data_IF_287804999596
#
_entry.id   IF_287804999596
#
_cell.length_a   1.000
_cell.length_b   1.000
_cell.length_c   1.000
_cell.angle_alpha   90.00
_cell.angle_beta   90.00
_cell.angle_gamma   90.00
#
_symmetry.space_group_name_H-M   'P 1'
#
loop_
_entity.id
_entity.type
_entity.pdbx_description
1 polymer ?
#
# COMPACT_ATOMS: atom_id res chain seq x y z
N UNK A 1 -17.52 5.23 -10.78
CA UNK A 1 -16.73 6.62 -9.96
C UNK A 1 -15.64 6.03 -9.02
N UNK A 2 -14.41 6.30 -8.69
CA UNK A 2 -13.81 5.55 -7.71
C UNK A 2 -14.44 5.51 -5.73
N UNK A 3 -14.01 4.52 -4.82
CA UNK A 3 -14.70 4.41 -3.68
C UNK A 3 -13.13 5.18 -2.69
N UNK A 4 -14.19 5.92 -2.22
CA UNK A 4 -12.76 6.54 -1.27
C UNK A 4 -13.63 6.48 0.22
N UNK A 5 -13.44 5.46 1.03
CA UNK A 5 -14.26 5.56 2.25
C UNK A 5 -13.53 6.82 3.39
N UNK A 6 -14.72 7.55 3.78
CA UNK A 6 -14.37 8.53 4.54
C UNK A 6 -13.68 8.20 6.28
N UNK A 7 -13.56 7.01 6.10
CA UNK A 7 -12.60 6.24 7.64
C UNK A 7 -11.08 6.56 7.33
N UNK A 8 -10.65 6.29 6.03
CA UNK A 8 -9.20 6.45 6.18
C UNK A 8 -8.61 7.75 5.98
N UNK A 9 -7.33 7.42 5.84
CA UNK A 9 -6.73 8.44 5.67
C UNK A 9 -5.72 7.89 4.32
N UNK A 10 -5.21 9.00 3.50
CA UNK A 10 -5.01 8.80 2.01
C UNK A 10 -3.19 9.64 1.93
N UNK A 11 -2.79 9.19 1.35
CA UNK A 11 -1.50 9.62 0.66
C UNK A 11 -1.65 10.55 -0.78
N UNK A 12 -0.93 11.52 -1.28
CA UNK A 12 -0.79 12.26 -2.47
C UNK A 12 -0.80 11.18 -3.58
N UNK A 13 -0.06 9.98 -3.56
CA UNK A 13 0.92 8.58 -4.33
C UNK A 13 -0.24 7.78 -3.90
N UNK A 14 -1.49 7.90 -3.62
CA UNK A 14 -2.37 6.91 -4.04
C UNK A 14 -2.49 5.66 -3.24
N UNK A 15 -1.82 5.85 -1.46
CA UNK A 15 -2.42 5.07 -0.57
C UNK A 15 -3.45 5.21 0.32
N UNK A 16 -4.10 4.47 0.83
CA UNK A 16 -4.44 4.47 1.83
C UNK A 16 -4.36 3.74 3.42
N UNK A 17 -4.45 4.41 4.60
CA UNK A 17 -3.87 4.03 5.51
C UNK A 17 -5.38 3.94 6.78
N UNK A 18 -5.50 2.39 7.15
CA UNK A 18 -6.98 2.05 8.36
C UNK A 18 -6.01 2.04 9.59
N UNK A 19 -6.10 2.60 10.95
CA UNK A 19 -6.37 2.00 12.20
C UNK A 19 -6.58 0.84 12.35
N UNK A 20 -6.19 -0.25 12.79
CA UNK A 20 -6.56 -1.46 13.42
C UNK A 20 -6.32 -1.57 14.64
N UNK A 21 -5.75 -1.35 15.37
CA UNK A 21 -5.39 -1.51 16.60
C UNK A 21 -4.24 -0.60 17.09
N UNK A 22 -4.57 -0.12 18.08
CA UNK A 22 -3.31 0.91 19.09
C UNK A 22 -2.07 0.72 18.30
N UNK A 23 -1.58 2.05 17.91
CA UNK A 23 0.01 1.94 17.07
C UNK A 23 0.48 0.76 16.01
N UNK A 24 -0.98 0.20 15.15
CA UNK A 24 -1.25 -0.67 14.03
C UNK A 24 -2.18 0.03 12.73
N UNK A 25 -1.28 0.03 11.94
CA UNK A 25 -2.21 0.49 10.62
C UNK A 25 -2.18 -0.39 9.81
N UNK A 26 -2.72 -0.87 8.77
CA UNK A 26 -3.38 -1.32 7.37
C UNK A 26 -2.89 0.00 6.01
N UNK A 27 -1.77 -0.88 5.40
CA UNK A 27 -1.96 0.17 4.22
C UNK A 27 -2.55 -0.61 3.09
N UNK A 28 -2.81 -0.17 2.13
CA UNK A 28 -3.07 -0.36 0.49
C UNK A 28 -3.17 0.42 -0.24
N UNK A 29 -3.62 -0.16 -1.63
CA UNK A 29 -3.39 1.23 -2.76
C UNK A 29 -5.21 1.19 -2.85
N UNK A 30 -5.61 2.91 -3.41
CA UNK A 30 -6.77 3.61 -3.50
C UNK A 30 -7.71 2.78 -4.87
N UNK A 31 -8.88 2.36 -4.90
CA UNK A 31 -9.69 2.48 -5.84
C UNK A 31 -9.21 2.95 -7.17
N UNK A 32 -8.80 4.07 -6.91
CA UNK A 32 -8.49 5.11 -8.16
C UNK A 32 -6.83 4.46 -8.46
N UNK A 33 -5.84 4.06 -7.83
CA UNK A 33 -5.13 3.71 -8.08
C UNK A 33 -5.04 2.24 -8.73
N UNK A 34 -5.74 0.92 -8.63
CA UNK A 34 -6.01 -0.32 -8.93
C UNK A 34 -6.72 -0.03 -10.39
N UNK A 35 -7.59 0.71 -10.35
CA UNK A 35 -7.89 0.98 -11.83
C UNK A 35 -6.78 1.41 -12.78
N UNK A 36 -6.32 2.33 -12.33
CA UNK A 36 -5.72 2.84 -13.03
C UNK A 36 -4.16 2.39 -13.78
N UNK A 37 -3.76 1.36 -13.10
CA UNK A 37 -2.77 0.11 -13.14
C UNK A 37 -3.24 -1.35 -13.97
N UNK A 38 -4.73 -1.03 -13.68
CA UNK A 38 -5.74 -2.17 -14.39
C UNK A 38 -5.17 -3.65 -13.45
N UNK A 39 -5.50 -4.89 -14.35
CA UNK A 39 -5.01 -6.13 -13.53
C UNK A 39 -3.64 -6.55 -13.31
N UNK A 40 -4.03 -6.41 -11.84
CA UNK A 40 -2.39 -6.51 -11.08
C UNK A 40 -1.88 -7.81 -11.39
N UNK A 41 -0.49 -7.73 -11.33
CA UNK A 41 -0.32 -9.52 -11.95
C UNK A 41 1.01 -9.70 -10.72
N UNK A 42 1.46 -8.81 -10.35
CA UNK A 42 2.35 -9.16 -8.91
C UNK A 42 2.82 -7.94 -8.25
N UNK A 43 2.78 -8.19 -7.06
CA UNK A 43 2.89 -7.43 -5.59
C UNK A 43 4.46 -7.94 -5.07
N UNK A 44 5.25 -6.81 -4.93
CA UNK A 44 6.29 -6.73 -4.36
C UNK A 44 6.04 -6.20 -2.95
N UNK A 45 6.14 -6.82 -1.50
CA UNK A 45 5.85 -6.50 -0.35
C UNK A 45 6.94 -6.29 0.80
N UNK A 46 7.41 -5.60 1.45
CA UNK A 46 8.43 -5.04 2.52
C UNK A 46 8.47 -6.15 3.20
N UNK A 47 9.50 -6.85 3.77
CA UNK A 47 9.77 -8.16 4.93
C UNK A 47 8.84 -8.27 6.20
N UNK A 48 8.52 -9.04 6.61
CA UNK A 48 7.82 -9.10 8.16
C UNK A 48 9.37 -9.04 9.10
N UNK A 49 8.89 -8.06 9.37
CA UNK A 49 10.28 -7.30 10.27
C UNK A 49 11.30 -5.80 9.74
N UNK A 50 10.98 -5.88 8.38
CA UNK A 50 11.70 -4.52 7.97
C UNK A 50 11.05 -3.29 8.62
N UNK A 51 12.87 -2.16 8.97
CA UNK A 51 11.72 -0.62 9.22
C UNK A 51 11.52 -0.06 8.04
N UNK A 52 10.38 0.81 7.98
CA UNK A 52 10.22 1.47 6.86
C UNK A 52 9.97 2.66 7.16
N UNK A 53 10.06 4.19 6.64
CA UNK A 53 10.52 5.09 6.59
C UNK A 53 9.37 6.25 6.10
N UNK A 54 8.60 6.77 6.16
CA UNK A 54 7.94 7.56 5.94
C UNK A 54 8.16 8.48 4.68
N UNK A 55 7.12 8.37 3.43
CA UNK A 55 7.79 8.58 1.81
C UNK A 55 8.58 8.05 0.94
N UNK A 56 9.49 7.04 2.08
CA UNK A 56 10.32 6.04 1.08
C UNK A 56 9.48 5.22 0.48
N UNK A 57 10.43 4.42 -0.57
CA UNK A 57 9.87 3.48 -1.49
C UNK A 57 10.17 1.87 -0.50
N UNK A 58 9.04 1.41 -0.14
CA UNK A 58 8.62 0.13 0.70
C UNK A 58 7.91 -1.24 0.05
N UNK A 59 7.84 -0.94 -1.53
CA UNK A 59 7.59 -1.59 -2.15
C UNK A 59 6.85 -1.32 -3.78
N UNK A 60 6.17 -2.63 -4.51
CA UNK A 60 6.19 -1.64 -5.45
C UNK A 60 4.30 -3.09 -6.34
N UNK A 61 4.06 -2.54 -7.24
CA UNK A 61 3.00 -3.04 -7.43
C UNK A 61 2.49 -2.99 -9.46
N UNK A 62 2.67 -4.04 -10.36
CA UNK A 62 2.85 -4.53 -11.19
C UNK A 62 1.51 -5.27 -11.92
N UNK A 63 1.50 -3.99 -13.22
CA UNK A 63 0.24 -4.81 -13.76
C UNK A 63 1.20 -5.16 -15.46
N UNK A 64 0.11 -5.71 -15.96
CA UNK A 64 0.33 -5.81 -17.55
C UNK A 64 1.18 -4.94 -18.54
N UNK A 65 0.73 -3.63 -17.76
CA UNK A 65 0.79 -2.15 -18.74
C UNK A 65 1.69 -1.27 -17.93
N UNK A 66 2.26 -1.26 -16.57
CA UNK A 66 3.27 -0.48 -15.78
C UNK A 66 2.95 -1.09 -14.28
N UNK A 67 4.42 -0.63 -13.46
CA UNK A 67 5.06 -1.19 -12.69
C UNK A 67 4.74 0.61 -11.80
N UNK A 68 4.41 0.19 -10.86
CA UNK A 68 4.33 1.68 -9.64
C UNK A 68 4.48 1.12 -8.87
N UNK A 69 5.73 2.54 -7.88
CA UNK A 69 6.44 1.88 -6.39
C UNK A 69 5.22 2.26 -5.47
N UNK A 70 5.47 1.79 -4.31
CA UNK A 70 4.66 2.16 -3.17
C UNK A 70 5.45 2.80 -2.09
N UNK A 71 4.93 3.86 -1.76
CA UNK A 71 5.58 4.80 -0.48
C UNK A 71 5.03 4.22 1.16
N UNK A 72 5.76 4.13 1.78
CA UNK A 72 5.50 4.11 3.31
C UNK A 72 4.83 4.97 3.61
N UNK A 73 3.55 5.12 4.27
CA UNK A 73 3.05 5.97 4.71
C UNK A 73 3.07 6.72 6.08
N UNK A 74 3.72 6.07 6.24
CA UNK A 74 4.44 6.37 8.15
C UNK A 74 5.76 5.63 8.38
N UNK A 75 6.27 5.96 9.10
CA UNK A 75 7.59 5.42 9.79
C UNK A 75 7.29 4.24 10.40
N UNK A 76 7.79 3.07 10.68
CA UNK A 76 7.83 1.78 11.38
C UNK A 76 8.40 0.65 10.98
N UNK A 77 7.45 -0.44 11.40
CA UNK A 77 7.91 -1.55 11.21
C UNK A 77 6.97 -2.90 10.48
N UNK A 78 7.35 -3.02 9.53
CA UNK A 78 6.39 -4.21 8.86
C UNK A 78 6.03 -5.25 9.70
N UNK A 79 4.79 -5.55 10.43
CA UNK A 79 4.77 -6.74 11.16
C UNK A 79 3.51 -7.61 10.53
N UNK A 80 2.95 -7.58 9.31
CA UNK A 80 2.29 -8.23 8.83
C UNK A 80 2.28 -7.93 7.33
N UNK A 81 1.97 -8.52 6.42
CA UNK A 81 2.07 -9.02 5.15
C UNK A 81 0.48 -9.81 4.56
N UNK A 82 -0.16 -9.50 3.05
CA UNK A 82 -0.94 -10.26 2.85
C UNK A 82 -0.48 -10.90 1.80
N UNK A 83 -0.23 -12.51 2.71
CA UNK A 83 0.13 -13.38 2.34
C UNK A 83 -0.63 -14.27 0.74
N UNK A 84 -1.67 -13.60 0.63
CA UNK A 84 -2.63 -13.96 -0.30
C UNK A 84 -2.41 -13.42 -1.99
N UNK A 85 -1.46 -12.60 -2.05
CA UNK A 85 -0.76 -11.92 -3.29
C UNK A 85 0.77 -11.82 -3.68
N UNK A 86 0.96 -13.01 -2.93
CA UNK A 86 2.28 -13.15 -2.62
C UNK A 86 2.32 -14.31 -4.35
#
# INVERSE_FOLDING_TARGET
MASVPEQLKYTKEHEWVREVSTNRYRVGITDYAQVALGDIVYVQMPKVGESVTADAVCGEVESTKSVSEIFAPVTGVVVAINETLS
#
